data_IF_991492138499
#
_entry.id   IF_991492138499
#
_cell.length_a   1.000
_cell.length_b   1.000
_cell.length_c   1.000
_cell.angle_alpha   90.00
_cell.angle_beta   90.00
_cell.angle_gamma   90.00
#
_symmetry.space_group_name_H-M   'P 1'
#
loop_
_entity.id
_entity.type
_entity.pdbx_description
1 polymer ?
#
# COMPACT_ATOMS: atom_id res chain seq x y z
N UNK A 1 95.80 -20.19 39.35
CA UNK A 1 95.50 -19.12 39.49
C UNK A 1 95.95 -18.32 39.01
N UNK A 2 95.50 -17.19 38.58
CA UNK A 2 95.46 -16.15 37.51
C UNK A 2 94.71 -16.23 35.92
N UNK A 3 93.67 -15.34 36.25
CA UNK A 3 92.63 -15.12 34.98
C UNK A 3 93.09 -14.46 34.00
N UNK A 4 92.83 -15.16 32.52
CA UNK A 4 92.62 -14.71 31.04
C UNK A 4 91.84 -13.45 31.05
N UNK A 5 92.16 -12.48 30.24
CA UNK A 5 91.54 -11.19 30.36
C UNK A 5 90.27 -11.55 29.23
N UNK A 6 89.29 -11.35 29.11
CA UNK A 6 88.34 -11.26 28.53
C UNK A 6 88.65 -10.10 27.21
N UNK A 7 88.58 -10.30 26.23
CA UNK A 7 88.80 -9.24 25.52
C UNK A 7 87.47 -9.70 24.16
N UNK A 8 86.42 -8.69 24.77
CA UNK A 8 85.64 -8.24 24.36
C UNK A 8 85.76 -7.49 22.89
N UNK A 9 85.29 -7.55 21.70
CA UNK A 9 85.14 -6.80 20.56
C UNK A 9 84.29 -5.35 20.44
N UNK A 10 86.07 -4.60 19.93
CA UNK A 10 85.38 -3.23 19.98
C UNK A 10 84.44 -2.92 19.34
N UNK A 11 83.52 -2.03 19.71
CA UNK A 11 82.09 -1.91 18.48
C UNK A 11 82.20 -0.29 18.47
N UNK A 12 82.74 0.18 17.35
CA UNK A 12 82.75 1.13 16.77
C UNK A 12 81.48 1.60 16.80
N UNK A 13 80.51 2.97 17.30
CA UNK A 13 79.90 3.51 16.73
C UNK A 13 80.26 5.01 16.41
N UNK A 14 79.60 5.03 14.78
CA UNK A 14 79.60 6.17 14.23
C UNK A 14 79.26 7.12 14.90
N UNK A 15 79.14 8.03 15.45
CA UNK A 15 78.57 9.44 16.01
C UNK A 15 77.89 10.12 14.79
N UNK A 16 76.38 10.20 14.66
CA UNK A 16 75.92 11.03 13.88
C UNK A 16 76.16 12.56 14.51
N UNK A 17 76.27 13.53 14.15
CA UNK A 17 76.10 14.90 15.31
C UNK A 17 74.68 15.08 15.13
N UNK A 18 74.44 14.94 16.44
CA UNK A 18 72.94 15.88 16.99
C UNK A 18 73.10 16.96 16.78
N UNK A 19 71.71 17.94 16.22
CA UNK A 19 71.67 18.96 16.40
C UNK A 19 70.95 18.91 17.79
N UNK A 20 70.65 19.44 18.82
CA UNK A 20 69.83 19.22 20.13
C UNK A 20 68.96 20.06 19.61
N UNK A 21 67.80 19.87 20.09
CA UNK A 21 67.24 20.08 21.21
C UNK A 21 65.76 19.00 21.63
N UNK A 22 65.46 18.46 22.59
CA UNK A 22 64.09 18.61 23.10
C UNK A 22 63.51 19.78 23.61
N UNK A 23 62.30 20.08 23.27
CA UNK A 23 61.62 21.18 23.87
C UNK A 23 59.94 20.49 23.70
N UNK A 24 59.56 19.60 24.61
CA UNK A 24 58.06 19.62 24.61
C UNK A 24 57.45 21.08 25.03
N UNK A 25 56.95 21.49 23.79
CA UNK A 25 55.59 22.83 24.83
C UNK A 25 54.42 22.35 24.03
N UNK A 26 53.44 21.80 24.79
CA UNK A 26 52.37 21.98 24.51
C UNK A 26 52.19 23.00 23.82
N UNK A 27 50.99 23.27 22.35
CA UNK A 27 50.07 24.28 22.00
C UNK A 27 49.40 22.92 21.25
N UNK A 28 48.17 23.43 21.63
CA UNK A 28 46.83 22.31 20.84
C UNK A 28 46.96 23.46 19.53
N UNK A 29 47.48 23.44 18.85
CA UNK A 29 47.25 23.65 17.53
C UNK A 29 47.53 23.00 16.40
N UNK A 30 45.72 22.67 15.60
CA UNK A 30 45.30 22.59 13.99
C UNK A 30 44.64 21.17 13.97
N UNK A 31 43.61 21.18 13.67
CA UNK A 31 42.86 20.45 13.08
C UNK A 31 43.08 19.96 11.67
N UNK A 32 44.27 18.75 11.81
CA UNK A 32 44.59 18.14 10.23
C UNK A 32 43.36 18.08 8.79
N UNK A 33 42.82 19.11 8.61
CA UNK A 33 41.57 18.75 7.69
C UNK A 33 42.71 19.50 6.43
N UNK A 34 41.78 18.85 5.48
CA UNK A 34 41.81 18.36 3.79
C UNK A 34 43.44 18.15 3.21
N UNK A 35 43.81 17.18 2.97
CA UNK A 35 44.31 16.83 1.82
C UNK A 35 43.62 15.46 1.50
N UNK A 36 42.51 15.88 0.66
CA UNK A 36 41.97 14.93 0.29
C UNK A 36 42.22 14.90 -0.90
N UNK A 37 42.98 14.38 -1.70
CA UNK A 37 43.71 14.04 -2.98
C UNK A 37 42.68 14.88 -4.29
N UNK A 38 43.24 15.76 -5.00
CA UNK A 38 42.03 16.31 -6.08
C UNK A 38 41.23 15.60 -6.86
N UNK A 39 41.45 14.02 -6.78
CA UNK A 39 40.75 13.23 -7.46
C UNK A 39 39.58 12.72 -6.47
N UNK A 40 39.53 12.83 -5.82
CA UNK A 40 38.29 11.91 -4.83
C UNK A 40 37.46 13.32 -5.18
N UNK A 41 37.87 14.64 -4.97
CA UNK A 41 36.59 15.25 -4.70
C UNK A 41 35.92 15.36 -5.82
N UNK A 42 35.58 14.47 -7.11
CA UNK A 42 34.85 14.73 -8.27
C UNK A 42 34.04 13.27 -8.27
N UNK A 43 34.78 12.03 -7.31
CA UNK A 43 34.10 10.85 -7.04
C UNK A 43 32.95 11.39 -6.26
N UNK A 44 33.16 11.85 -4.82
CA UNK A 44 31.98 12.03 -4.09
C UNK A 44 31.28 12.95 -5.01
N UNK A 45 31.30 14.33 -5.15
CA UNK A 45 30.24 14.73 -5.99
C UNK A 45 29.29 14.10 -7.09
N UNK A 46 29.63 13.11 -7.90
CA UNK A 46 29.12 12.20 -8.76
C UNK A 46 28.54 11.11 -8.23
N UNK A 47 28.95 10.95 -6.78
CA UNK A 47 28.36 9.96 -6.27
C UNK A 47 26.87 10.28 -5.31
N UNK A 48 27.35 11.40 -4.96
CA UNK A 48 26.13 12.19 -4.08
C UNK A 48 24.82 12.81 -5.18
N UNK A 49 25.39 13.22 -6.66
CA UNK A 49 24.40 13.45 -7.66
C UNK A 49 23.31 11.94 -7.79
N UNK A 50 23.97 11.07 -7.59
CA UNK A 50 23.79 9.33 -8.29
C UNK A 50 22.34 9.43 -6.97
N UNK A 51 23.02 9.52 -5.69
CA UNK A 51 22.49 9.25 -4.44
C UNK A 51 21.34 10.30 -4.37
N UNK A 52 20.79 11.90 -5.10
CA UNK A 52 20.34 12.53 -5.23
C UNK A 52 19.11 12.10 -5.99
N UNK A 53 19.75 11.69 -7.56
CA UNK A 53 19.23 11.06 -8.35
C UNK A 53 18.11 10.19 -8.50
N UNK A 54 18.75 8.72 -7.76
CA UNK A 54 17.99 7.73 -6.80
C UNK A 54 17.17 8.18 -6.48
N UNK A 55 17.20 8.95 -4.79
CA UNK A 55 16.46 9.49 -3.88
C UNK A 55 15.10 10.04 -4.56
N UNK A 56 15.31 10.80 -5.56
CA UNK A 56 14.33 11.73 -6.20
C UNK A 56 13.49 10.78 -7.05
N UNK A 57 13.83 9.78 -7.49
CA UNK A 57 13.09 8.75 -8.04
C UNK A 57 12.80 8.05 -7.22
N UNK A 58 13.12 7.86 -6.09
CA UNK A 58 12.21 6.94 -5.17
C UNK A 58 11.09 7.82 -4.53
N UNK A 59 11.60 9.10 -4.42
CA UNK A 59 10.22 10.02 -3.92
C UNK A 59 8.90 10.19 -4.55
N UNK A 60 9.37 10.15 -5.83
CA UNK A 60 8.18 10.14 -6.97
C UNK A 60 7.53 8.73 -7.30
N UNK A 61 8.75 7.48 -7.36
CA UNK A 61 7.55 6.48 -7.43
C UNK A 61 6.76 6.37 -6.52
N UNK A 62 7.16 6.76 -5.22
CA UNK A 62 6.38 6.38 -4.03
C UNK A 62 5.14 7.18 -4.29
N UNK A 63 4.74 8.78 -4.67
CA UNK A 63 3.67 9.22 -4.92
C UNK A 63 3.20 9.31 -5.85
N UNK A 64 3.84 8.20 -6.98
CA UNK A 64 2.70 7.84 -8.04
C UNK A 64 2.33 6.62 -7.82
N UNK A 65 2.54 5.94 -6.55
CA UNK A 65 2.32 4.82 -6.06
C UNK A 65 0.74 4.69 -5.10
N UNK A 66 1.17 5.94 -4.49
CA UNK A 66 0.21 6.17 -3.68
C UNK A 66 -1.14 6.26 -4.10
N UNK A 67 -1.11 7.23 -5.49
CA UNK A 67 -1.97 8.11 -6.05
C UNK A 67 -3.02 6.59 -6.48
N UNK A 68 -2.28 5.75 -7.25
CA UNK A 68 -2.74 4.42 -7.80
C UNK A 68 -3.43 3.19 -6.94
N UNK A 69 -2.75 3.49 -5.92
CA UNK A 69 -3.33 2.39 -4.69
C UNK A 69 -4.84 3.39 -4.42
N UNK A 70 -4.83 4.33 -4.18
CA UNK A 70 -6.12 5.17 -3.36
C UNK A 70 -6.98 5.11 -4.99
N UNK A 71 -7.05 5.46 -5.91
CA UNK A 71 -7.79 4.92 -6.76
C UNK A 71 -8.14 3.77 -7.06
N UNK A 72 -7.51 2.55 -7.33
CA UNK A 72 -7.56 1.50 -7.32
C UNK A 72 -8.60 0.79 -6.05
N UNK A 73 -8.05 1.21 -4.45
CA UNK A 73 -9.25 1.06 -3.90
C UNK A 73 -10.36 1.28 -3.69
N UNK A 74 -10.52 2.72 -4.26
CA UNK A 74 -12.00 3.57 -4.31
C UNK A 74 -12.91 2.62 -5.49
N UNK A 75 -12.31 2.51 -6.51
CA UNK A 75 -12.85 1.55 -7.99
C UNK A 75 -13.04 0.38 -7.33
N UNK A 76 -12.23 -0.23 -6.16
CA UNK A 76 -12.75 -1.45 -5.61
C UNK A 76 -13.53 -1.82 -4.83
N UNK A 77 -13.76 -0.77 -4.18
CA UNK A 77 -15.12 -0.47 -2.96
C UNK A 77 -16.05 -0.14 -3.86
N UNK A 78 -15.87 0.30 -4.89
CA UNK A 78 -17.34 0.76 -5.95
C UNK A 78 -18.34 -0.52 -6.48
N UNK A 79 -17.35 -1.05 -7.08
CA UNK A 79 -17.61 -2.74 -8.03
C UNK A 79 -18.19 -3.61 -6.84
N UNK A 80 -17.63 -3.71 -5.90
CA UNK A 80 -17.98 -4.01 -4.50
C UNK A 80 -19.46 -4.06 -3.78
N UNK A 81 -19.49 -2.29 -3.69
CA UNK A 81 -21.03 -2.36 -3.39
C UNK A 81 -21.90 -2.56 -4.41
N UNK A 82 -21.56 -2.31 -5.77
CA UNK A 82 -22.60 -2.99 -6.67
C UNK A 82 -22.95 -4.14 -6.96
N UNK A 83 -21.64 -5.34 -6.79
CA UNK A 83 -22.24 -6.47 -7.02
C UNK A 83 -23.06 -6.77 -5.63
N UNK A 84 -22.74 -5.97 -4.61
CA UNK A 84 -23.77 -6.69 -3.55
C UNK A 84 -25.42 -6.48 -3.28
N UNK A 85 -25.09 -5.10 -3.94
CA UNK A 85 -25.99 -4.64 -4.29
C UNK A 85 -27.37 -5.62 -5.04
N UNK A 86 -26.48 -6.07 -6.27
CA UNK A 86 -27.10 -7.36 -7.40
C UNK A 86 -27.32 -8.18 -6.70
N UNK A 87 -26.34 -8.86 -6.03
CA UNK A 87 -26.87 -10.20 -5.30
C UNK A 87 -27.58 -9.95 -4.09
N UNK A 88 -28.10 -9.17 -3.54
CA UNK A 88 -29.10 -8.98 -2.87
C UNK A 88 -30.18 -8.89 -3.84
N UNK A 89 -30.48 -8.12 -4.42
CA UNK A 89 -31.65 -7.82 -5.87
C UNK A 89 -31.84 -9.18 -6.27
N UNK A 90 -30.89 -10.14 -6.61
CA UNK A 90 -31.60 -11.37 -7.07
C UNK A 90 -32.05 -12.35 -6.04
N UNK A 91 -31.71 -12.15 -4.65
CA UNK A 91 -32.35 -12.88 -3.69
C UNK A 91 -33.16 -12.56 -3.29
N UNK A 92 -33.53 -11.45 -3.43
CA UNK A 92 -35.23 -11.04 -2.95
C UNK A 92 -36.38 -11.28 -3.92
N UNK A 93 -35.80 -10.72 -5.33
CA UNK A 93 -36.83 -11.55 -6.47
C UNK A 93 -36.72 -12.81 -6.88
N UNK A 94 -35.89 -13.38 -5.88
CA UNK A 94 -35.91 -15.44 -6.03
C UNK A 94 -36.99 -15.56 -4.68
N UNK A 95 -36.53 -15.03 -3.31
CA UNK A 95 -37.87 -14.79 -2.47
C UNK A 95 -38.93 -14.77 -2.83
N UNK A 96 -39.55 -13.62 -3.47
CA UNK A 96 -40.92 -13.18 -4.25
C UNK A 96 -41.67 -13.94 -4.91
N UNK A 97 -40.71 -14.39 -5.65
CA UNK A 97 -41.07 -15.81 -6.82
C UNK A 97 -41.41 -16.82 -6.23
N UNK A 98 -40.85 -16.98 -4.84
CA UNK A 98 -41.10 -18.55 -4.10
C UNK A 98 -42.33 -18.35 -2.82
N UNK A 99 -42.05 -16.99 -2.12
CA UNK A 99 -43.65 -16.78 -1.93
C UNK A 99 -44.53 -16.72 -2.63
N UNK A 100 -44.62 -16.44 -3.92
CA UNK A 100 -46.00 -15.92 -5.02
C UNK A 100 -46.38 -17.46 -5.00
N UNK A 101 -45.24 -18.38 -5.56
CA UNK A 101 -45.43 -19.56 -5.77
C UNK A 101 -46.20 -20.32 -4.71
N UNK A 102 -45.57 -20.30 -3.38
CA UNK A 102 -46.07 -20.66 -2.52
C UNK A 102 -47.68 -20.58 -2.12
N UNK A 103 -47.89 -19.25 -2.70
CA UNK A 103 -49.42 -18.91 -2.05
C UNK A 103 -50.27 -19.41 -3.23
N UNK A 104 -49.89 -19.83 -4.76
CA UNK A 104 -50.70 -20.43 -5.90
C UNK A 104 -50.69 -21.55 -5.12
N UNK A 105 -49.47 -22.32 -4.79
CA UNK A 105 -50.04 -23.64 -4.05
C UNK A 105 -51.29 -23.86 -3.22
N UNK A 106 -50.81 -23.12 -2.26
CA UNK A 106 -51.70 -23.10 -1.02
C UNK A 106 -53.53 -22.91 -1.90
N UNK A 107 -53.36 -21.65 -2.54
CA UNK A 107 -55.18 -21.69 -3.14
C UNK A 107 -55.13 -22.69 -4.24
N UNK A 108 -54.40 -22.94 -4.76
CA UNK A 108 -54.93 -24.95 -5.53
C UNK A 108 -55.15 -26.12 -4.61
N UNK A 109 -54.74 -26.01 -3.54
CA UNK A 109 -55.49 -27.04 -2.13
C UNK A 109 -56.61 -26.50 -1.52
N UNK A 110 -57.08 -24.95 -1.51
CA UNK A 110 -58.13 -24.85 -0.98
C UNK A 110 -57.60 -24.92 0.82
N UNK A 111 -56.65 -24.55 1.12
CA UNK A 111 -56.25 -24.78 2.60
C UNK A 111 -56.40 -23.41 2.64
N UNK A 112 -56.90 -23.04 4.17
CA UNK A 112 -57.37 -22.11 4.92
C UNK A 112 -55.61 -21.22 4.64
N UNK A 113 -56.17 -20.22 3.79
CA UNK A 113 -54.62 -19.21 3.86
C UNK A 113 -54.12 -19.06 4.64
N UNK A 114 -53.29 -19.10 4.87
CA UNK A 114 -52.24 -18.19 6.39
C UNK A 114 -51.95 -16.71 6.12
N UNK A 115 -51.43 -16.26 6.83
CA UNK A 115 -50.87 -14.21 6.48
C UNK A 115 -49.69 -14.97 5.55
N UNK A 116 -50.04 -15.61 3.76
CA UNK A 116 -48.75 -15.19 2.86
C UNK A 116 -48.89 -14.02 2.00
N UNK A 117 -50.32 -13.18 2.35
CA UNK A 117 -50.33 -11.72 1.72
C UNK A 117 -49.06 -11.19 2.26
N UNK A 118 -49.23 -11.18 3.98
CA UNK A 118 -48.04 -10.49 4.59
C UNK A 118 -46.30 -10.72 4.07
N UNK A 119 -46.40 -11.82 3.72
CA UNK A 119 -44.85 -12.27 3.48
C UNK A 119 -44.79 -12.08 1.84
N UNK A 120 -45.43 -12.28 0.89
CA UNK A 120 -45.77 -11.47 -0.65
C UNK A 120 -45.04 -10.23 -0.59
N UNK A 121 -46.56 -9.36 0.41
CA UNK A 121 -46.06 -7.71 0.13
C UNK A 121 -45.11 -7.11 0.99
N UNK A 122 -44.11 -8.05 2.04
CA UNK A 122 -42.97 -7.72 2.69
C UNK A 122 -41.45 -8.06 1.50
N UNK A 123 -42.16 -9.64 0.87
CA UNK A 123 -40.80 -9.11 -0.37
C UNK A 123 -40.95 -8.84 -1.23
N UNK A 124 -42.07 -8.00 -1.80
CA UNK A 124 -42.54 -6.82 -2.97
C UNK A 124 -41.97 -5.43 -2.37
N UNK A 125 -41.99 -5.04 -0.93
CA UNK A 125 -41.59 -3.98 -0.42
C UNK A 125 -39.99 -3.94 -0.16
N UNK A 126 -39.50 -5.66 0.03
CA UNK A 126 -37.97 -5.64 -0.25
C UNK A 126 -37.19 -5.28 -1.52
N UNK A 127 -37.84 -5.71 -2.13
CA UNK A 127 -37.27 -5.29 -3.65
C UNK A 127 -37.84 -4.23 -4.17
N UNK A 128 -38.62 -3.29 -4.28
CA UNK A 128 -39.22 -2.30 -4.33
C UNK A 128 -38.09 -1.36 -3.47
N UNK A 129 -37.45 -1.67 -2.44
CA UNK A 129 -36.17 -0.78 -1.45
C UNK A 129 -34.99 -0.94 -2.14
N UNK A 130 -34.92 -1.92 -2.52
CA UNK A 130 -33.44 -2.33 -3.52
C UNK A 130 -33.75 -1.88 -4.87
N UNK A 131 -34.84 -1.52 -5.70
CA UNK A 131 -35.11 -1.10 -7.01
C UNK A 131 -34.94 0.63 -6.66
N UNK A 132 -35.39 0.96 -5.73
CA UNK A 132 -34.56 2.69 -4.96
C UNK A 132 -33.43 2.90 -4.85
N UNK A 133 -33.09 1.88 -4.68
CA UNK A 133 -31.37 2.21 -4.47
C UNK A 133 -30.94 2.00 -5.84
N UNK A 134 -31.25 1.18 -6.88
CA UNK A 134 -30.59 1.12 -8.01
C UNK A 134 -30.76 2.34 -8.82
N UNK A 135 -31.84 3.56 -8.82
CA UNK A 135 -31.77 4.18 -9.08
C UNK A 135 -31.13 5.69 -8.63
N UNK A 136 -29.96 5.25 -7.58
CA UNK A 136 -28.90 6.46 -7.46
C UNK A 136 -27.83 6.48 -8.59
N UNK A 137 -26.93 7.50 -8.80
CA UNK A 137 -26.07 7.43 -9.15
C UNK A 137 -24.75 7.05 -8.53
N UNK A 138 -24.11 5.89 -9.14
CA UNK A 138 -23.59 6.23 -10.74
C UNK A 138 -23.93 5.23 -11.32
N UNK A 139 -25.50 4.24 -11.10
CA UNK A 139 -25.92 3.13 -11.81
C UNK A 139 -26.93 3.92 -12.30
N UNK A 140 -27.73 4.31 -12.65
CA UNK A 140 -28.59 5.35 -12.96
C UNK A 140 -28.02 5.46 -14.75
N UNK A 141 -26.66 5.52 -14.98
CA UNK A 141 -26.23 6.19 -15.81
C UNK A 141 -25.85 4.99 -17.20
N UNK A 142 -26.19 4.24 -16.84
CA UNK A 142 -25.83 2.61 -17.65
C UNK A 142 -26.94 2.46 -18.27
N UNK A 143 -27.06 2.36 -19.61
CA UNK A 143 -28.14 1.68 -20.50
C UNK A 143 -29.29 0.74 -19.75
N UNK A 144 -28.22 -0.38 -19.81
CA UNK A 144 -28.55 -1.89 -19.23
C UNK A 144 -29.35 -1.85 -17.89
N UNK A 145 -28.91 -0.85 -16.79
CA UNK A 145 -29.45 -0.88 -15.67
C UNK A 145 -30.81 -0.42 -15.61
N UNK A 146 -31.28 0.72 -16.44
CA UNK A 146 -32.34 1.19 -17.16
C UNK A 146 -33.62 -0.09 -17.63
N UNK A 147 -32.63 -0.93 -18.01
CA UNK A 147 -33.53 -1.91 -18.82
C UNK A 147 -33.84 -3.37 -17.51
N UNK A 148 -32.52 -3.08 -16.50
CA UNK A 148 -32.75 -4.31 -16.03
C UNK A 148 -34.20 -3.50 -14.63
N UNK A 149 -33.83 -2.41 -14.39
CA UNK A 149 -34.78 -1.92 -13.37
C UNK A 149 -36.79 -2.01 -13.53
N UNK A 150 -36.55 -1.64 -15.15
CA UNK A 150 -37.81 -1.59 -16.17
C UNK A 150 -38.49 -3.26 -16.30
N UNK A 151 -37.40 -3.96 -15.87
CA UNK A 151 -37.77 -5.79 -16.36
C UNK A 151 -38.20 -6.08 -14.71
N UNK A 152 -37.18 -4.87 -13.72
CA UNK A 152 -38.19 -5.95 -12.24
C UNK A 152 -39.50 -5.32 -11.91
N UNK A 153 -39.68 -3.49 -12.70
CA UNK A 153 -40.38 -3.08 -12.14
C UNK A 153 -41.75 -3.99 -13.01
N UNK A 154 -41.94 -4.44 -13.80
CA UNK A 154 -42.81 -5.06 -14.83
C UNK A 154 -42.89 -6.38 -13.83
N UNK A 155 -42.22 -6.96 -13.46
CA UNK A 155 -42.26 -8.25 -12.40
C UNK A 155 -43.05 -8.35 -10.95
N UNK A 156 -42.82 -7.13 -10.32
CA UNK A 156 -43.27 -6.42 -9.15
C UNK A 156 -45.07 -6.33 -9.29
N UNK A 157 -45.35 -5.53 -10.85
CA UNK A 157 -46.75 -5.21 -10.79
C UNK A 157 -47.53 -6.48 -11.26
#
# INVERSE_FOLDING_TARGET
>A
MATAPNKQPDVVYRRIPGENQTSRTNDPEAPQAHRIAPTVTPIIIGFLLLLALISGLGLLSVNQMDRVSITARDLGLQYSARQNLLQNLKLAVTKLNNEARTRAQAESRRDILPPFDFRVDTARDDVNVLVGRLNRPPLSDYPDWNQLRTDTEKFIE
#
